data_IF_124968703032
#
_entry.id   IF_124968703032
#
_cell.length_a   1.000
_cell.length_b   1.000
_cell.length_c   1.000
_cell.angle_alpha   90.00
_cell.angle_beta   90.00
_cell.angle_gamma   90.00
#
_symmetry.space_group_name_H-M   'P 1'
#
loop_
_entity.id
_entity.type
_entity.pdbx_description
1 polymer ?
#
# COMPACT_ATOMS: atom_id res chain seq x y z
N UNK A 1 -21.81 -13.71 -13.85
CA UNK A 1 -21.30 -12.53 -14.27
C UNK A 1 -20.21 -12.26 -13.19
N UNK A 2 -18.84 -12.63 -13.82
CA UNK A 2 -17.83 -12.85 -12.86
C UNK A 2 -17.11 -11.50 -12.33
N UNK A 3 -17.37 -11.68 -10.85
CA UNK A 3 -16.92 -10.46 -10.48
C UNK A 3 -15.13 -10.34 -10.62
N UNK A 4 -14.92 -9.33 -11.30
CA UNK A 4 -13.55 -9.29 -11.97
C UNK A 4 -12.79 -8.31 -11.08
N UNK A 5 -13.09 -8.34 -10.03
CA UNK A 5 -12.21 -7.51 -9.04
C UNK A 5 -10.65 -8.40 -8.74
N UNK A 6 -9.72 -8.04 -9.05
CA UNK A 6 -8.28 -8.37 -9.03
C UNK A 6 -7.70 -7.88 -7.93
N UNK A 7 -8.11 -7.30 -6.92
CA UNK A 7 -7.28 -6.44 -5.89
C UNK A 7 -7.10 -5.16 -6.13
N UNK A 8 -6.41 -4.80 -4.56
CA UNK A 8 -5.94 -3.48 -5.09
C UNK A 8 -4.21 -3.43 -5.14
N UNK A 9 -3.73 -2.58 -5.71
CA UNK A 9 -2.42 -2.29 -5.83
C UNK A 9 -1.45 -1.59 -4.76
N UNK A 10 -0.52 -1.82 -4.21
CA UNK A 10 0.12 -0.90 -2.87
C UNK A 10 1.50 -1.01 -3.15
N UNK A 11 2.26 0.14 -3.39
CA UNK A 11 3.50 0.32 -3.19
C UNK A 11 4.53 -0.12 -1.42
N UNK A 12 4.79 -0.44 -1.55
CA UNK A 12 5.43 -0.59 -0.03
C UNK A 12 7.61 -0.02 -0.06
N UNK A 13 7.42 0.56 0.92
CA UNK A 13 8.55 1.26 0.95
C UNK A 13 9.20 1.11 2.39
N UNK A 14 9.80 1.07 2.45
CA UNK A 14 10.71 1.11 3.92
C UNK A 14 11.97 2.13 4.31
N UNK A 15 11.74 2.76 5.43
CA UNK A 15 12.19 4.02 5.65
C UNK A 15 14.20 3.40 6.41
N UNK A 16 14.89 4.29 6.50
CA UNK A 16 16.79 3.51 7.23
C UNK A 16 16.35 2.95 8.82
N UNK A 17 15.05 3.69 9.36
CA UNK A 17 15.37 3.18 10.99
C UNK A 17 14.29 1.35 10.60
N UNK A 18 13.88 1.12 9.39
CA UNK A 18 13.37 -0.10 9.15
C UNK A 18 11.98 -0.21 9.19
N UNK A 19 10.89 0.96 9.82
CA UNK A 19 9.64 1.18 9.28
C UNK A 19 8.99 1.32 7.75
N UNK A 20 8.03 0.69 8.00
CA UNK A 20 7.06 0.57 6.82
C UNK A 20 6.11 1.68 6.14
N UNK A 21 6.40 2.19 5.36
CA UNK A 21 5.47 2.90 4.42
C UNK A 21 4.53 1.90 3.31
N UNK A 22 2.99 1.97 3.63
CA UNK A 22 2.36 1.18 2.39
C UNK A 22 1.59 2.47 1.85
N UNK A 23 1.48 2.71 0.34
CA UNK A 23 0.73 3.28 -0.46
C UNK A 23 0.32 3.26 -1.57
N UNK A 24 -1.18 2.93 -1.35
CA UNK A 24 -2.15 2.64 -2.52
C UNK A 24 -2.09 3.40 -4.02
N UNK A 25 -1.53 2.28 -4.92
CA UNK A 25 -1.60 3.14 -6.25
C UNK A 25 -2.63 3.54 -6.60
N UNK A 26 -3.99 2.77 -6.36
CA UNK A 26 -5.46 3.48 -6.76
C UNK A 26 -6.12 4.76 -6.33
N UNK A 27 -5.43 5.29 -4.93
CA UNK A 27 -5.48 6.33 -4.17
C UNK A 27 -4.07 7.01 -3.69
N UNK A 28 -3.50 7.80 -4.38
CA UNK A 28 -2.48 8.61 -4.04
C UNK A 28 -2.40 9.14 -3.00
N UNK A 29 -3.70 10.05 -2.37
CA UNK A 29 -3.57 10.30 -1.02
C UNK A 29 -3.59 9.71 -0.02
N UNK A 30 -3.70 8.44 -0.22
CA UNK A 30 -3.89 7.52 0.78
C UNK A 30 -2.55 6.59 1.13
N UNK A 31 -2.18 6.71 2.70
CA UNK A 31 -0.80 6.08 3.12
C UNK A 31 -1.02 5.45 3.97
N UNK A 32 -0.37 4.27 4.91
CA UNK A 32 -0.44 3.86 6.01
C UNK A 32 1.03 3.64 6.59
N UNK A 33 1.42 3.73 7.65
CA UNK A 33 2.39 3.53 8.54
C UNK A 33 2.22 2.57 9.31
N UNK A 34 3.60 2.27 9.98
CA UNK A 34 4.04 0.80 10.97
C UNK A 34 5.08 0.63 11.00
N UNK A 35 5.28 0.66 12.33
CA UNK A 35 6.76 -0.06 12.93
C UNK A 35 7.16 -1.34 13.23
N UNK A 36 5.93 -2.69 13.22
CA UNK A 36 6.35 -3.82 12.77
C UNK A 36 4.29 -4.15 13.37
#
# INVERSE_FOLDING_TARGET
MADNFDGFSVNLFQDEDGDWLAHLVEMPGISAFADT
#
